data_IF_320957111033
#
_entry.id   IF_320957111033
#
_cell.length_a   1.000
_cell.length_b   1.000
_cell.length_c   1.000
_cell.angle_alpha   90.00
_cell.angle_beta   90.00
_cell.angle_gamma   90.00
#
_symmetry.space_group_name_H-M   'P 1'
#
loop_
_entity.id
_entity.type
_entity.pdbx_description
1 polymer ?
#
# COMPACT_ATOMS: atom_id res chain seq x y z
N UNK A 1 21.99 -38.77 -0.60
CA UNK A 1 23.44 -38.25 0.32
C UNK A 1 24.38 -37.24 -0.67
N UNK A 2 24.56 -36.00 -0.77
CA UNK A 2 24.83 -35.19 -1.16
C UNK A 2 26.37 -34.87 -1.26
N UNK A 3 27.71 -35.04 -1.80
CA UNK A 3 29.33 -35.20 -1.29
C UNK A 3 29.26 -33.83 -1.12
N UNK A 4 29.99 -33.44 0.15
CA UNK A 4 30.82 -32.17 0.77
C UNK A 4 31.96 -31.95 0.29
N UNK A 5 31.87 -31.19 -1.38
CA UNK A 5 33.27 -30.60 -1.43
C UNK A 5 33.16 -29.55 -2.70
N UNK A 6 31.98 -29.39 -3.27
CA UNK A 6 31.43 -27.74 -3.23
C UNK A 6 30.03 -27.40 -3.04
N UNK A 7 30.08 -27.00 -2.02
CA UNK A 7 28.36 -26.72 -1.27
C UNK A 7 27.91 -25.65 -2.27
N UNK A 8 27.04 -26.59 -3.05
CA UNK A 8 25.87 -25.96 -4.10
C UNK A 8 25.22 -24.95 -3.62
N UNK A 9 25.39 -23.54 -3.67
CA UNK A 9 25.31 -22.44 -3.28
C UNK A 9 23.55 -22.13 -3.89
N UNK A 10 22.66 -22.69 -2.67
CA UNK A 10 21.84 -22.60 -3.16
C UNK A 10 20.83 -21.20 -3.63
N UNK A 11 20.85 -20.51 -4.51
CA UNK A 11 20.59 -19.50 -5.29
C UNK A 11 19.09 -19.08 -4.77
N UNK A 12 18.04 -20.26 -5.58
CA UNK A 12 16.85 -19.73 -5.38
C UNK A 12 16.27 -21.33 -4.70
N UNK A 13 15.41 -20.57 -3.92
CA UNK A 13 14.36 -21.97 -3.55
C UNK A 13 12.71 -21.21 -3.64
N UNK A 14 12.03 -21.73 -4.69
CA UNK A 14 10.93 -22.15 -4.19
C UNK A 14 10.02 -22.97 -4.26
N UNK A 15 8.79 -23.13 -3.12
CA UNK A 15 8.07 -23.81 -2.49
C UNK A 15 6.63 -23.64 -2.77
N UNK A 16 6.59 -24.86 -2.79
CA UNK A 16 4.73 -24.83 -3.01
C UNK A 16 3.93 -26.03 -2.46
N UNK A 17 3.99 -26.22 -1.25
CA UNK A 17 2.90 -27.29 -0.74
C UNK A 17 3.75 -28.45 -1.05
N UNK A 18 5.00 -28.01 -0.32
CA UNK A 18 6.16 -28.97 -0.06
C UNK A 18 6.42 -29.39 1.37
N UNK A 19 6.55 -30.15 2.00
CA UNK A 19 7.55 -30.49 3.69
C UNK A 19 8.53 -30.33 3.47
N UNK A 20 9.67 -29.78 3.80
CA UNK A 20 10.81 -29.33 4.01
C UNK A 20 11.51 -29.63 5.55
N UNK A 21 12.11 -30.12 5.91
CA UNK A 21 13.03 -30.08 6.28
C UNK A 21 14.47 -28.59 6.76
N UNK A 22 13.49 -27.43 7.12
CA UNK A 22 14.61 -26.35 6.99
C UNK A 22 15.82 -26.34 7.49
N UNK A 23 15.61 -27.18 8.59
CA UNK A 23 17.42 -27.36 9.40
C UNK A 23 18.49 -27.96 8.42
N UNK A 24 17.91 -28.77 7.30
CA UNK A 24 18.72 -29.15 6.56
C UNK A 24 19.10 -28.33 5.47
N UNK A 25 18.35 -27.53 5.21
CA UNK A 25 18.90 -26.61 4.06
C UNK A 25 20.10 -25.05 4.10
N UNK A 26 20.46 -24.93 3.51
CA UNK A 26 21.98 -24.36 3.57
C UNK A 26 21.52 -22.98 3.13
N UNK A 27 21.08 -22.19 3.66
CA UNK A 27 20.41 -20.61 3.24
C UNK A 27 21.66 -19.56 2.75
N UNK A 28 22.76 -19.25 2.92
CA UNK A 28 23.48 -18.40 3.11
C UNK A 28 23.87 -17.96 1.72
N UNK A 29 23.50 -18.76 0.62
CA UNK A 29 23.70 -18.57 -0.88
C UNK A 29 22.57 -17.48 -1.25
N UNK A 30 21.67 -17.79 -0.41
CA UNK A 30 19.99 -17.48 -0.89
C UNK A 30 19.44 -16.19 -1.32
N UNK A 31 19.47 -15.60 -2.67
CA UNK A 31 18.77 -14.87 -3.11
C UNK A 31 17.72 -14.66 -3.93
N UNK A 32 16.63 -15.64 -3.97
CA UNK A 32 15.36 -16.18 -3.57
C UNK A 32 14.97 -16.64 -3.03
N UNK A 33 14.18 -16.47 -2.21
CA UNK A 33 13.43 -17.23 -1.31
C UNK A 33 11.65 -16.90 -1.90
N UNK A 34 10.70 -18.05 -2.02
CA UNK A 34 9.88 -18.38 -2.46
C UNK A 34 8.94 -19.24 -2.16
N UNK A 35 8.15 -19.00 -0.59
CA UNK A 35 7.23 -20.20 0.27
C UNK A 35 5.95 -20.04 -0.02
N UNK A 36 4.80 -20.78 -0.61
CA UNK A 36 3.31 -20.89 -0.70
C UNK A 36 2.96 -22.01 -0.06
N UNK A 37 1.57 -21.77 0.42
CA UNK A 37 0.37 -22.82 1.06
C UNK A 37 1.13 -24.08 1.97
N UNK A 38 2.02 -23.60 2.64
CA UNK A 38 2.01 -24.41 3.83
C UNK A 38 1.20 -24.25 4.61
N UNK A 39 -0.32 -25.46 4.47
CA UNK A 39 -1.16 -25.49 4.95
C UNK A 39 -0.77 -26.73 6.30
N UNK A 40 -0.60 -25.64 7.77
CA UNK A 40 -0.27 -26.55 8.54
C UNK A 40 1.00 -27.16 9.04
N UNK A 41 1.84 -26.67 8.17
CA UNK A 41 3.30 -27.32 8.28
C UNK A 41 4.30 -26.08 8.15
N UNK A 42 3.99 -25.20 8.33
CA UNK A 42 4.66 -23.63 7.67
C UNK A 42 6.31 -23.91 9.02
N UNK A 43 6.91 -22.75 8.25
CA UNK A 43 8.24 -22.63 9.45
C UNK A 43 7.19 -21.75 10.45
N UNK A 44 7.81 -21.40 11.92
CA UNK A 44 7.66 -20.51 12.74
C UNK A 44 7.51 -19.02 11.95
N UNK A 45 7.33 -17.65 12.80
CA UNK A 45 7.90 -16.51 12.15
C UNK A 45 9.32 -16.09 12.70
N UNK A 46 9.44 -16.91 14.10
CA UNK A 46 10.72 -16.79 14.47
C UNK A 46 11.51 -17.61 13.57
N UNK A 47 11.54 -18.82 12.88
CA UNK A 47 12.54 -19.71 12.20
C UNK A 47 12.52 -18.96 10.89
N UNK A 48 11.76 -18.33 10.54
CA UNK A 48 11.65 -17.28 8.79
C UNK A 48 12.68 -16.40 9.64
N UNK A 49 12.79 -15.43 10.64
CA UNK A 49 13.71 -14.68 11.33
C UNK A 49 14.86 -15.22 10.96
N UNK A 50 14.80 -16.55 11.44
CA UNK A 50 16.94 -17.00 11.88
C UNK A 50 17.18 -17.17 10.52
N UNK A 51 16.85 -17.33 9.37
CA UNK A 51 16.80 -17.72 7.73
C UNK A 51 16.81 -16.87 7.32
N UNK A 52 16.13 -15.67 7.81
CA UNK A 52 16.59 -14.31 7.05
C UNK A 52 17.74 -13.81 7.51
N UNK A 53 18.28 -13.75 8.88
CA UNK A 53 19.36 -13.38 9.48
C UNK A 53 20.64 -14.32 8.94
N UNK A 54 20.56 -15.15 8.53
CA UNK A 54 21.50 -15.91 7.44
C UNK A 54 22.03 -15.56 6.12
N UNK A 55 20.50 -14.70 5.41
CA UNK A 55 20.56 -14.76 4.63
C UNK A 55 20.45 -13.38 3.65
N UNK A 56 22.41 -13.27 4.29
CA UNK A 56 22.29 -11.76 3.98
C UNK A 56 22.54 -11.25 2.18
N UNK A 57 22.05 -11.89 1.31
CA UNK A 57 22.12 -11.66 -0.53
C UNK A 57 20.72 -11.89 -0.81
N UNK A 58 19.82 -12.18 0.21
CA UNK A 58 18.30 -11.90 -0.38
C UNK A 58 17.96 -10.38 -1.13
N UNK A 59 17.35 -11.01 -2.29
CA UNK A 59 17.09 -9.91 -3.45
C UNK A 59 15.54 -10.52 -3.47
N UNK A 60 14.88 -11.30 -3.15
CA UNK A 60 13.13 -11.75 -3.28
C UNK A 60 13.01 -12.73 -2.13
N UNK A 61 11.84 -11.92 -1.78
CA UNK A 61 11.13 -12.42 -0.46
C UNK A 61 9.70 -12.78 -0.79
N UNK A 62 9.43 -13.57 -1.10
CA UNK A 62 7.54 -14.39 -1.09
C UNK A 62 7.38 -15.12 -0.14
N UNK A 63 6.25 -14.95 0.68
CA UNK A 63 5.70 -15.77 1.68
C UNK A 63 4.14 -15.79 1.36
N UNK A 64 3.45 -16.82 1.14
CA UNK A 64 2.17 -16.70 1.36
C UNK A 64 1.44 -18.17 2.01
N UNK A 65 0.33 -18.46 2.65
CA UNK A 65 -0.30 -19.34 3.57
C UNK A 65 0.53 -19.99 4.46
N UNK A 66 1.24 -18.96 5.11
CA UNK A 66 1.84 -19.58 5.89
C UNK A 66 1.20 -19.24 7.44
N UNK A 67 0.53 -20.56 7.97
CA UNK A 67 0.36 -20.17 9.40
C UNK A 67 1.04 -20.72 10.34
N UNK A 68 1.43 -19.19 11.01
CA UNK A 68 2.24 -19.25 11.97
C UNK A 68 2.16 -19.92 13.16
N UNK A 69 2.68 -21.07 13.60
CA UNK A 69 2.38 -21.78 14.97
C UNK A 69 3.15 -20.47 15.69
N UNK A 70 2.24 -20.33 16.88
CA UNK A 70 2.65 -19.15 17.80
C UNK A 70 3.61 -20.33 18.41
N UNK A 71 4.97 -19.43 18.82
CA UNK A 71 5.92 -19.95 19.74
C UNK A 71 5.79 -19.72 21.27
N UNK A 72 5.85 -20.60 22.13
CA UNK A 72 5.61 -20.32 23.61
C UNK A 72 6.63 -19.43 24.10
N UNK A 73 6.65 -18.32 24.97
CA UNK A 73 7.26 -17.46 25.56
C UNK A 73 9.10 -17.45 25.71
N UNK A 74 9.38 -18.77 25.53
CA UNK A 74 11.17 -18.90 25.94
C UNK A 74 12.03 -18.55 25.62
N UNK A 75 12.30 -18.11 24.44
CA UNK A 75 13.26 -17.67 23.37
C UNK A 75 13.47 -16.33 23.62
N UNK A 76 15.17 -16.09 23.28
CA UNK A 76 15.89 -15.07 23.75
C UNK A 76 15.24 -13.94 22.44
N UNK A 77 15.39 -12.23 22.40
CA UNK A 77 15.33 -11.79 21.40
C UNK A 77 16.25 -11.87 20.22
N UNK A 78 15.62 -12.01 18.88
CA UNK A 78 16.67 -12.23 17.92
C UNK A 78 17.38 -10.76 17.83
N UNK A 79 18.64 -10.55 17.03
CA UNK A 79 18.99 -9.54 16.58
C UNK A 79 18.38 -8.66 15.99
N UNK A 80 18.61 -7.05 15.71
CA UNK A 80 17.66 -6.84 14.52
C UNK A 80 18.14 -7.24 13.13
N UNK A 81 17.29 -7.54 12.21
CA UNK A 81 17.71 -8.27 10.92
C UNK A 81 17.62 -7.13 9.59
N UNK A 82 18.82 -6.74 9.01
CA UNK A 82 18.75 -5.88 8.05
C UNK A 82 19.15 -6.69 6.67
N UNK A 83 18.05 -6.81 5.74
CA UNK A 83 18.27 -7.35 4.98
C UNK A 83 18.58 -6.23 3.50
N UNK A 84 19.86 -5.55 3.43
CA UNK A 84 20.17 -4.77 2.56
C UNK A 84 20.33 -5.07 1.48
N UNK A 85 20.13 -5.89 0.84
CA UNK A 85 20.00 -6.42 -1.08
C UNK A 85 18.39 -6.69 -1.23
N UNK A 86 17.41 -6.65 -0.37
CA UNK A 86 15.96 -7.44 -0.68
C UNK A 86 15.31 -6.23 -1.53
N UNK A 87 15.40 -6.29 -2.76
CA UNK A 87 14.17 -5.33 -3.72
C UNK A 87 13.02 -5.67 -3.88
N UNK A 88 12.97 -6.78 -3.49
CA UNK A 88 11.39 -7.56 -3.25
C UNK A 88 10.56 -8.01 -1.96
N UNK A 89 9.67 -7.86 -1.87
CA UNK A 89 8.82 -8.32 -0.40
C UNK A 89 7.25 -8.51 -0.47
N UNK A 90 7.18 -9.62 -0.80
CA UNK A 90 6.07 -10.33 -1.65
C UNK A 90 5.47 -11.13 0.23
N UNK A 91 4.30 -10.52 0.72
CA UNK A 91 4.03 -11.28 1.94
C UNK A 91 2.10 -11.54 2.16
N UNK A 92 1.63 -12.67 2.22
CA UNK A 92 0.93 -13.33 1.83
C UNK A 92 0.13 -14.08 3.14
N UNK A 93 0.05 -13.68 4.28
CA UNK A 93 0.01 -14.63 5.67
C UNK A 93 -1.03 -14.21 6.19
N UNK A 94 -0.92 -14.57 7.70
CA UNK A 94 -2.76 -13.92 8.60
C UNK A 94 -2.03 -12.71 9.00
N UNK A 95 -2.75 -12.20 9.45
CA UNK A 95 -2.73 -10.34 9.99
C UNK A 95 -1.72 -10.09 10.96
N UNK A 96 -1.47 -10.80 12.12
CA UNK A 96 -0.37 -10.77 12.63
C UNK A 96 0.73 -10.96 12.74
N UNK A 97 0.64 -12.43 11.89
CA UNK A 97 2.21 -12.68 11.32
C UNK A 97 3.06 -11.84 10.62
N UNK A 98 2.33 -11.21 9.04
CA UNK A 98 2.85 -10.70 8.61
C UNK A 98 3.05 -9.08 9.32
N UNK A 99 2.60 -8.68 10.05
CA UNK A 99 3.08 -7.76 11.13
C UNK A 99 4.26 -8.29 11.63
N UNK A 100 4.71 -8.92 12.17
CA UNK A 100 5.54 -9.38 13.24
C UNK A 100 6.74 -9.09 12.37
N UNK A 101 6.97 -10.09 11.22
CA UNK A 101 7.66 -10.44 9.85
C UNK A 101 8.15 -8.93 9.84
N UNK A 102 7.05 -7.51 9.40
CA UNK A 102 7.66 -6.34 8.85
C UNK A 102 8.49 -5.80 10.28
N UNK A 103 8.09 -6.26 11.25
CA UNK A 103 8.56 -5.22 12.50
C UNK A 103 9.75 -5.63 12.61
N UNK A 104 10.26 -7.11 12.77
CA UNK A 104 10.95 -7.58 13.37
C UNK A 104 12.48 -7.30 12.23
N UNK A 105 12.24 -7.08 11.10
CA UNK A 105 13.36 -6.92 9.51
C UNK A 105 13.20 -5.38 8.96
N UNK A 106 14.88 -4.59 8.81
CA UNK A 106 14.90 -3.71 8.21
C UNK A 106 15.04 -3.89 6.61
N UNK A 107 14.47 -3.04 5.82
CA UNK A 107 14.71 -3.52 4.40
C UNK A 107 15.06 -2.22 3.33
N UNK A 108 16.19 -1.63 3.31
CA UNK A 108 16.23 -0.39 3.60
C UNK A 108 16.42 -0.06 1.78
N UNK A 109 16.52 -0.89 1.23
CA UNK A 109 16.49 -0.59 -0.18
C UNK A 109 15.59 -1.57 -1.35
N UNK A 110 14.28 -2.07 -0.10
CA UNK A 110 12.79 -2.53 -0.82
C UNK A 110 12.50 -1.40 -1.85
N UNK A 111 11.92 -1.94 -2.80
CA UNK A 111 11.63 -1.12 -3.72
C UNK A 111 10.11 -1.85 -4.22
N UNK A 112 10.03 -3.01 -4.40
CA UNK A 112 8.44 -4.16 -4.42
C UNK A 112 7.97 -4.01 -2.80
N UNK A 113 6.98 -3.87 -1.86
CA UNK A 113 6.74 -4.41 -1.50
C UNK A 113 4.72 -5.02 -1.69
N UNK A 114 4.61 -5.48 -1.38
CA UNK A 114 3.17 -6.60 -1.54
C UNK A 114 2.73 -7.29 -0.04
N UNK A 115 1.95 -6.60 0.37
CA UNK A 115 1.85 -7.03 1.56
C UNK A 115 -0.06 -7.36 2.01
N UNK A 116 -0.58 -8.41 2.07
CA UNK A 116 -2.04 -8.70 2.49
C UNK A 116 -1.86 -9.49 3.82
N UNK A 117 -2.90 -8.64 4.59
CA UNK A 117 -3.21 -8.74 5.80
C UNK A 117 -2.46 -8.23 7.06
N UNK A 118 -2.05 -7.19 7.11
CA UNK A 118 -1.25 -6.56 8.51
C UNK A 118 -2.46 -6.12 9.44
N UNK A 119 -2.07 -5.81 11.05
CA UNK A 119 -2.95 -5.50 11.81
C UNK A 119 -1.75 -4.05 11.73
N UNK A 120 -2.43 -2.67 11.44
CA UNK A 120 -1.77 -1.84 11.18
C UNK A 120 -2.12 -0.66 11.89
N UNK A 121 -2.54 -0.80 13.22
CA UNK A 121 -2.37 -0.56 14.70
C UNK A 121 -1.10 -1.00 15.52
N UNK A 122 -0.55 -1.64 14.95
CA UNK A 122 0.57 -2.12 15.34
C UNK A 122 2.51 -1.45 14.55
N UNK A 123 1.54 -0.58 13.63
CA UNK A 123 2.47 -0.48 12.40
C UNK A 123 2.88 0.95 12.67
N UNK A 124 2.71 1.70 13.80
CA UNK A 124 3.58 3.35 14.02
C UNK A 124 4.70 3.30 14.44
N UNK A 125 5.72 3.67 13.34
CA UNK A 125 7.20 3.65 13.22
C UNK A 125 7.82 2.97 12.77
N UNK A 126 7.53 2.02 11.67
CA UNK A 126 8.19 1.17 11.70
C UNK A 126 8.73 1.10 10.41
N UNK A 127 9.52 0.00 9.43
CA UNK A 127 10.49 0.36 8.07
C UNK A 127 9.58 0.24 6.98
N UNK A 128 8.00 0.13 6.99
CA UNK A 128 7.42 0.29 6.20
C UNK A 128 7.82 1.45 5.74
N UNK A 129 7.54 2.86 6.78
CA UNK A 129 7.84 4.05 6.04
C UNK A 129 8.65 4.22 5.89
N UNK A 130 9.99 3.93 6.00
CA UNK A 130 11.10 3.80 5.33
C UNK A 130 10.89 2.94 3.74
N UNK A 131 10.24 1.72 3.68
CA UNK A 131 10.09 1.86 2.25
C UNK A 131 8.84 2.83 1.51
N UNK A 132 7.91 3.44 2.34
CA UNK A 132 7.38 4.42 1.40
C UNK A 132 7.83 5.64 1.33
N UNK A 133 9.09 6.08 1.97
CA UNK A 133 9.67 6.93 1.70
C UNK A 133 11.11 7.11 0.77
N UNK A 134 11.10 5.55 0.19
CA UNK A 134 12.31 5.01 -0.86
C UNK A 134 10.99 5.06 -2.22
N UNK A 135 10.00 4.43 -2.12
CA UNK A 135 9.28 4.89 -3.43
C UNK A 135 9.08 5.74 -3.67
N UNK A 136 8.70 7.01 -2.61
CA UNK A 136 8.68 8.24 -3.26
C UNK A 136 9.74 8.91 -3.25
N UNK A 137 11.05 9.12 -3.00
CA UNK A 137 12.10 9.93 -3.45
C UNK A 137 12.35 9.62 -4.89
N UNK A 138 12.12 8.71 -5.71
CA UNK A 138 12.22 8.08 -7.08
C UNK A 138 10.91 9.06 -7.68
N UNK A 139 10.18 9.73 -7.61
CA UNK A 139 9.22 11.04 -8.51
C UNK A 139 8.05 11.34 -8.41
N UNK A 140 7.21 10.98 -9.21
CA UNK A 140 5.63 11.53 -9.27
C UNK A 140 5.20 10.05 -8.88
N UNK A 141 4.90 9.93 -7.25
CA UNK A 141 3.82 9.19 -6.70
C UNK A 141 2.61 8.98 -7.28
N UNK A 142 2.17 7.67 -7.67
CA UNK A 142 0.50 7.17 -8.10
C UNK A 142 0.14 6.91 -6.17
N UNK A 143 -0.89 7.29 -5.81
CA UNK A 143 -1.92 6.37 -4.65
C UNK A 143 -2.99 6.23 -4.97
N UNK A 144 -2.62 5.00 -5.65
CA UNK A 144 -4.49 4.10 -5.74
C UNK A 144 -5.21 3.28 -4.01
N UNK A 145 -6.61 4.04 -4.15
CA UNK A 145 -6.83 3.16 -3.02
C UNK A 145 -8.24 2.48 -3.61
N UNK A 146 -8.33 1.14 -3.84
CA UNK A 146 -9.73 0.14 -4.46
C UNK A 146 -9.69 -1.09 -3.49
N UNK A 147 -11.21 -0.75 -3.52
CA UNK A 147 -12.22 -1.88 -2.55
C UNK A 147 -11.64 -1.79 -1.00
N UNK A 148 -10.69 -3.24 -0.81
CA UNK A 148 -9.74 -3.32 0.41
C UNK A 148 -8.19 -3.27 0.22
N UNK A 149 -8.03 -2.29 -1.02
CA UNK A 149 -6.39 -2.24 -1.07
C UNK A 149 -5.87 -0.58 -1.59
N UNK A 150 -4.71 -0.25 -0.73
CA UNK A 150 -4.13 0.86 -1.01
C UNK A 150 -2.78 -0.23 -1.94
N UNK A 151 -2.77 0.92 -3.12
CA UNK A 151 -1.58 0.84 -3.96
C UNK A 151 -0.99 2.09 -4.01
N UNK A 152 0.82 2.15 -3.95
CA UNK A 152 1.81 3.10 -4.51
C UNK A 152 2.16 2.67 -5.92
N UNK A 153 2.35 3.56 -6.67
CA UNK A 153 2.80 3.18 -7.77
C UNK A 153 3.54 4.14 -8.94
N UNK A 154 4.95 3.35 -8.83
CA UNK A 154 5.69 4.07 -10.07
C UNK A 154 6.62 3.32 -10.63
N UNK A 155 7.85 3.25 -11.39
CA UNK A 155 8.48 1.77 -11.79
C UNK A 155 8.67 0.71 -10.35
N UNK A 156 8.23 0.90 -9.28
CA UNK A 156 8.30 0.21 -8.05
C UNK A 156 6.56 0.38 -7.14
N UNK A 157 5.60 -0.84 -7.00
CA UNK A 157 4.95 -0.34 -6.13
C UNK A 157 4.84 -0.93 -4.93
N UNK A 158 4.47 -0.22 -4.45
CA UNK A 158 3.38 -0.89 -2.54
C UNK A 158 2.04 -1.18 -3.19
N UNK A 159 1.80 -2.55 -2.49
CA UNK A 159 0.17 -3.17 -2.50
C UNK A 159 0.12 -3.62 -1.14
N UNK A 160 -1.02 -2.84 -0.71
CA UNK A 160 -1.41 -3.31 0.82
C UNK A 160 -2.62 -3.55 0.78
N UNK A 161 -2.87 -4.80 1.53
CA UNK A 161 -4.62 -5.05 1.44
C UNK A 161 -4.99 -4.85 2.76
N UNK A 162 -5.89 -4.46 3.04
CA UNK A 162 -6.36 -3.50 4.31
C UNK A 162 -7.75 -4.40 4.84
N UNK A 163 -8.09 -4.62 5.66
CA UNK A 163 -9.80 -5.02 6.44
C UNK A 163 -10.64 -3.63 6.21
N UNK A 164 -10.53 -2.85 6.21
CA UNK A 164 -10.96 -1.45 5.96
C UNK A 164 -10.20 -0.22 5.44
N UNK A 165 -10.65 0.37 4.12
CA UNK A 165 -9.39 1.14 3.35
C UNK A 165 -9.86 2.61 3.68
N UNK A 166 -11.00 3.08 4.91
CA UNK A 166 -10.91 4.25 4.92
C UNK A 166 -9.88 4.30 5.94
N UNK A 167 -9.75 3.48 7.18
CA UNK A 167 -8.93 3.09 8.04
C UNK A 167 -7.23 3.54 7.19
N UNK A 168 -6.96 2.62 6.64
CA UNK A 168 -5.43 2.73 5.54
C UNK A 168 -5.68 3.86 5.08
N UNK A 169 -6.67 4.36 4.45
CA UNK A 169 -6.09 5.82 4.03
C UNK A 169 -5.94 7.06 5.16
N UNK A 170 -6.85 7.13 6.12
CA UNK A 170 -6.44 7.57 7.45
C UNK A 170 -4.92 7.30 7.79
N UNK A 171 -4.55 6.27 8.17
CA UNK A 171 -3.09 5.71 8.63
C UNK A 171 -1.69 5.99 7.28
N UNK A 172 -2.42 6.14 6.13
CA UNK A 172 -1.36 6.43 5.62
C UNK A 172 -1.07 7.92 5.23
N UNK A 173 -2.25 8.96 5.11
CA UNK A 173 -2.35 10.43 5.44
C UNK A 173 -1.47 10.74 6.61
N UNK A 174 -1.95 10.09 7.50
CA UNK A 174 -1.65 10.58 9.30
C UNK A 174 -0.40 10.22 8.96
N UNK A 175 -0.02 9.23 9.16
CA UNK A 175 1.39 8.29 9.29
C UNK A 175 2.52 8.81 8.51
N UNK A 176 2.07 8.65 7.07
CA UNK A 176 2.88 8.75 5.83
C UNK A 176 3.05 10.10 5.20
N UNK A 177 2.20 11.11 5.81
CA UNK A 177 2.01 12.01 5.36
C UNK A 177 3.40 12.99 5.27
N UNK A 178 3.82 13.35 6.30
CA UNK A 178 5.07 14.06 6.07
C UNK A 178 6.21 13.37 4.89
N UNK A 179 6.47 12.07 5.15
CA UNK A 179 6.99 11.35 3.50
C UNK A 179 6.61 11.78 2.57
N UNK A 180 5.17 11.61 2.11
CA UNK A 180 4.54 12.18 0.77
C UNK A 180 4.78 13.74 0.58
N UNK A 181 4.40 14.73 1.74
CA UNK A 181 5.26 15.53 1.43
C UNK A 181 6.26 16.21 0.90
N UNK A 182 7.40 15.25 0.34
CA UNK A 182 8.42 15.13 -0.02
C UNK A 182 8.30 14.78 -1.60
N UNK A 183 7.40 14.13 -1.75
CA UNK A 183 7.21 13.72 -3.05
C UNK A 183 7.11 15.20 -4.51
N UNK A 184 7.75 14.76 -5.47
CA UNK A 184 7.63 16.53 -6.18
C UNK A 184 6.06 16.13 -7.08
N UNK A 185 5.44 15.24 -7.15
CA UNK A 185 4.11 15.19 -7.08
C UNK A 185 3.49 14.26 -6.57
N UNK A 186 2.16 14.26 -6.57
CA UNK A 186 1.32 13.05 -5.93
C UNK A 186 0.03 12.60 -7.29
N UNK A 187 0.06 11.69 -7.90
CA UNK A 187 -1.65 11.49 -8.27
C UNK A 187 -2.25 10.59 -7.21
N UNK A 188 -3.43 11.22 -6.78
CA UNK A 188 -4.44 10.65 -5.58
C UNK A 188 -5.61 9.91 -6.90
N UNK A 189 -5.37 8.25 -6.58
CA UNK A 189 -6.56 7.56 -7.70
C UNK A 189 -7.75 7.24 -5.98
N UNK A 190 -8.62 7.39 -6.20
CA UNK A 190 -9.68 6.71 -5.46
C UNK A 190 -10.43 5.80 -6.25
N UNK A 191 -10.65 4.16 -6.27
CA UNK A 191 -11.37 3.58 -6.91
C UNK A 191 -12.67 2.67 -6.38
N UNK A 192 -13.37 3.77 -5.47
CA UNK A 192 -14.30 2.88 -4.47
C UNK A 192 -15.50 3.42 -4.39
N UNK A 193 -16.66 2.76 -3.82
CA UNK A 193 -18.00 2.98 -3.31
C UNK A 193 -18.14 3.49 -1.34
N UNK A 194 -17.67 5.19 -1.68
CA UNK A 194 -17.74 5.95 -0.45
C UNK A 194 -19.07 6.52 -0.67
N UNK A 195 -19.70 6.84 0.76
CA UNK A 195 -20.36 7.76 0.64
C UNK A 195 -19.94 8.98 1.15
N UNK A 196 -21.00 9.63 1.64
CA UNK A 196 -20.89 11.68 1.44
C UNK A 196 -19.46 11.82 2.88
N UNK A 197 -20.11 11.14 4.43
CA UNK A 197 -19.43 10.96 4.98
C UNK A 197 -17.87 10.75 5.19
N UNK A 198 -17.65 9.40 4.49
CA UNK A 198 -16.55 8.34 3.92
C UNK A 198 -15.20 9.96 2.94
N UNK A 199 -16.48 9.90 1.79
CA UNK A 199 -15.43 11.26 0.64
C UNK A 199 -15.15 12.24 1.76
N UNK A 200 -15.60 13.00 2.78
CA UNK A 200 -15.54 14.32 3.31
C UNK A 200 -14.58 14.20 4.13
N UNK A 201 -14.20 12.64 5.20
CA UNK A 201 -13.28 12.16 6.06
C UNK A 201 -11.74 12.37 5.20
N UNK A 202 -11.67 11.60 3.92
CA UNK A 202 -10.62 11.09 2.98
C UNK A 202 -10.14 13.11 2.92
N UNK A 203 -11.03 13.51 1.90
CA UNK A 203 -10.81 14.70 1.56
C UNK A 203 -10.17 15.58 2.83
N UNK A 204 -10.89 15.83 3.94
CA UNK A 204 -10.22 16.78 4.71
C UNK A 204 -8.98 15.63 5.55
N UNK A 205 -8.88 15.09 5.49
CA UNK A 205 -7.83 14.31 5.78
C UNK A 205 -6.12 14.63 5.30
N UNK A 206 -6.63 14.62 4.23
CA UNK A 206 -5.73 14.71 2.73
C UNK A 206 -4.98 15.78 2.25
N UNK A 207 -5.94 17.27 3.13
CA UNK A 207 -5.73 18.64 2.71
C UNK A 207 -4.64 19.16 3.25
N UNK A 208 -3.33 18.75 3.89
CA UNK A 208 -2.10 18.57 4.26
C UNK A 208 -1.15 18.33 3.01
N UNK A 209 -1.99 17.38 2.28
CA UNK A 209 -0.85 17.14 0.85
C UNK A 209 -1.17 17.86 -0.19
N UNK A 210 0.04 18.73 0.16
CA UNK A 210 -0.09 20.10 -0.99
C UNK A 210 0.60 19.95 -2.39
N UNK A 211 1.73 18.42 -2.02
CA UNK A 211 1.98 17.83 -3.73
C UNK A 211 0.83 17.30 -4.40
N UNK A 212 -0.29 16.97 -3.63
CA UNK A 212 -1.24 16.33 -5.06
C UNK A 212 -1.47 17.03 -6.34
N UNK A 213 -1.38 16.87 -7.54
CA UNK A 213 -1.38 17.61 -8.48
C UNK A 213 -2.33 16.99 -9.41
N UNK A 214 -2.79 15.48 -9.08
CA UNK A 214 -3.75 14.84 -9.69
C UNK A 214 -4.62 14.21 -9.13
N UNK A 215 -5.96 14.61 -9.03
CA UNK A 215 -7.55 13.33 -8.06
C UNK A 215 -7.83 12.88 -9.44
N UNK A 216 -8.25 11.48 -9.32
CA UNK A 216 -8.69 10.59 -10.17
C UNK A 216 -10.04 10.00 -9.51
N UNK A 217 -11.22 10.14 -9.95
CA UNK A 217 -12.52 9.66 -8.64
C UNK A 217 -13.11 9.14 -9.79
N UNK A 218 -13.10 7.25 -9.24
CA UNK A 218 -13.57 6.28 -10.11
C UNK A 218 -14.79 5.56 -8.55
N UNK A 219 -15.92 5.38 -9.01
CA UNK A 219 -16.89 4.54 -8.48
C UNK A 219 -18.03 4.81 -8.77
N UNK A 220 -18.28 3.67 -8.34
CA UNK A 220 -20.14 3.49 -8.84
C UNK A 220 -20.85 4.18 -7.20
N UNK A 221 -21.34 5.32 -7.31
CA UNK A 221 -22.21 5.61 -5.95
C UNK A 221 -23.28 4.32 -5.63
N UNK A 222 -23.46 4.35 -4.35
CA UNK A 222 -24.38 2.91 -3.91
C UNK A 222 -26.03 3.51 -4.18
N UNK A 223 -26.30 4.53 -4.70
CA UNK A 223 -27.83 5.21 -4.68
C UNK A 223 -28.16 5.59 -3.31
N UNK A 224 -27.80 5.56 -2.21
CA UNK A 224 -28.21 6.35 -0.27
C UNK A 224 -28.41 7.93 -0.98
N UNK A 225 -29.60 7.76 -0.75
CA UNK A 225 -30.36 9.60 -0.99
C UNK A 225 -30.33 10.36 0.03
N UNK A 226 -29.27 9.96 1.28
CA UNK A 226 -29.10 10.66 2.36
C UNK A 226 -27.69 11.68 2.32
N UNK A 227 -27.03 11.36 1.84
CA UNK A 227 -26.17 12.47 1.40
C UNK A 227 -25.31 12.67 0.49
N UNK A 228 -24.64 13.72 -0.36
CA UNK A 228 -24.29 14.03 -1.30
C UNK A 228 -22.91 12.95 -1.81
N UNK A 229 -22.70 13.01 -3.31
CA UNK A 229 -21.92 12.36 -4.16
C UNK A 229 -20.13 12.43 -3.66
N UNK A 230 -19.25 12.36 -4.40
CA UNK A 230 -18.01 12.35 -3.86
C UNK A 230 -17.60 14.20 -4.19
N UNK A 231 -18.54 14.36 -5.42
CA UNK A 231 -18.51 15.61 -6.28
C UNK A 231 -18.97 16.74 -5.46
N UNK A 232 -20.07 16.43 -4.77
CA UNK A 232 -21.18 17.29 -3.66
C UNK A 232 -20.10 18.12 -2.79
N UNK A 233 -19.04 16.59 -1.54
CA UNK A 233 -17.84 16.68 -0.97
C UNK A 233 -16.86 17.89 -1.26
N UNK A 234 -16.95 17.86 -2.70
CA UNK A 234 -15.30 18.51 -3.10
C UNK A 234 -16.12 19.63 -3.35
N UNK A 235 -17.10 20.06 -3.89
CA UNK A 235 -17.93 21.50 -4.12
C UNK A 235 -18.20 21.78 -2.61
N UNK A 236 -18.55 21.64 -1.86
CA UNK A 236 -18.79 21.89 -0.46
C UNK A 236 -17.57 22.32 0.63
N UNK A 237 -16.75 21.35 0.26
CA UNK A 237 -15.04 21.96 0.49
C UNK A 237 -15.11 22.44 -0.24
N UNK A 238 -15.20 22.76 -1.68
CA UNK A 238 -15.07 23.46 -3.17
C UNK A 238 -15.17 24.70 -2.82
N UNK A 239 -15.91 25.68 -1.54
CA UNK A 239 -15.34 26.86 -1.04
C UNK A 239 -13.69 26.85 -1.09
N UNK A 240 -13.60 27.67 -0.57
CA UNK A 240 -11.85 28.55 -1.52
C UNK A 240 -11.47 27.27 -1.84
N UNK A 241 -10.90 26.96 -3.01
CA UNK A 241 -10.35 25.49 -3.12
C UNK A 241 -8.98 25.33 -3.80
N UNK A 242 -8.67 26.79 -3.42
CA UNK A 242 -7.31 26.92 -3.96
C UNK A 242 -6.59 26.53 -2.43
N UNK A 243 -6.95 26.50 -1.37
CA UNK A 243 -6.38 26.02 -0.04
C UNK A 243 -6.52 24.60 0.48
N UNK A 244 -6.92 23.87 -0.57
CA UNK A 244 -6.86 21.84 0.18
C UNK A 244 -6.00 21.57 -1.02
N UNK A 245 -5.80 22.05 -2.31
CA UNK A 245 -5.04 20.89 -3.26
C UNK A 245 -4.27 22.30 -3.92
N UNK A 246 -3.24 23.12 -3.39
CA UNK A 246 -2.88 24.52 -3.96
C UNK A 246 -2.30 23.87 -5.61
N UNK A 247 -2.05 22.77 -5.61
CA UNK A 247 -0.61 22.44 -7.02
C UNK A 247 -2.33 21.49 -7.91
N UNK A 248 -3.31 21.36 -7.27
CA UNK A 248 -3.94 19.93 -8.28
C UNK A 248 -4.20 21.20 -9.97
N UNK A 249 -3.52 20.66 -10.93
CA UNK A 249 -3.90 20.46 -12.31
C UNK A 249 -4.78 19.75 -12.77
N UNK A 250 -4.75 18.32 -12.25
CA UNK A 250 -6.21 17.65 -13.13
C UNK A 250 -6.97 16.84 -12.28
N UNK A 251 -8.34 16.84 -12.69
CA UNK A 251 -8.93 16.39 -11.76
C UNK A 251 -9.95 15.26 -13.36
N UNK A 252 -10.06 13.59 -13.02
CA UNK A 252 -10.09 13.17 -13.62
C UNK A 252 -11.30 12.15 -12.70
N UNK A 253 -12.90 12.20 -13.34
CA UNK A 253 -13.77 12.24 -12.38
C UNK A 253 -15.01 11.44 -13.37
N UNK A 254 -15.38 9.63 -12.64
CA UNK A 254 -16.39 8.77 -13.35
C UNK A 254 -18.03 9.58 -13.08
N UNK A 255 -18.42 9.65 -13.67
CA UNK A 255 -20.24 10.31 -13.43
C UNK A 255 -20.92 9.10 -14.27
N UNK A 256 -22.16 9.09 -12.81
CA UNK A 256 -22.99 7.76 -13.45
C UNK A 256 -24.46 8.22 -13.95
N UNK A 257 -24.94 9.60 -12.98
CA UNK A 257 -25.76 10.09 -12.85
C UNK A 257 -26.18 11.79 -12.68
N UNK A 258 -27.12 12.58 -13.33
CA UNK A 258 -27.01 13.78 -13.20
C UNK A 258 -27.08 14.60 -12.35
N UNK A 259 -27.25 13.98 -10.92
CA UNK A 259 -26.76 15.09 -9.82
C UNK A 259 -25.30 15.06 -9.67
N UNK A 260 -24.15 14.08 -10.21
CA UNK A 260 -23.11 14.52 -10.01
C UNK A 260 -22.87 15.00 -11.47
N UNK A 261 -23.30 15.26 -12.31
CA UNK A 261 -22.84 15.80 -13.33
C UNK A 261 -23.32 17.70 -12.81
N UNK A 262 -24.41 17.47 -12.29
CA UNK A 262 -24.69 18.88 -11.62
C UNK A 262 -23.32 19.43 -10.58
N UNK A 263 -22.98 18.45 -9.45
CA UNK A 263 -21.93 18.58 -8.62
C UNK A 263 -20.45 18.86 -9.37
N UNK A 264 -20.57 18.42 -10.43
CA UNK A 264 -19.13 18.56 -11.15
C UNK A 264 -19.03 19.89 -11.46
N UNK A 265 -20.25 20.33 -12.53
CA UNK A 265 -20.66 21.92 -12.99
C UNK A 265 -20.36 22.78 -11.52
N UNK A 266 -20.70 22.60 -10.37
CA UNK A 266 -21.03 23.89 -9.14
C UNK A 266 -19.36 23.41 -8.82
N UNK A 267 -18.70 22.56 -8.92
CA UNK A 267 -17.36 22.52 -8.61
C UNK A 267 -16.72 23.30 -9.65
N UNK A 268 -16.77 23.07 -10.67
CA UNK A 268 -15.84 23.93 -11.97
C UNK A 268 -16.24 25.64 -11.38
N UNK A 269 -17.50 25.54 -11.52
CA UNK A 269 -17.80 27.16 -11.38
C UNK A 269 -16.99 27.80 -10.18
N UNK A 270 -17.37 27.05 -9.15
CA UNK A 270 -16.60 27.06 -7.82
C UNK A 270 -15.01 27.44 -7.79
N UNK A 271 -14.29 26.27 -8.87
CA UNK A 271 -12.78 26.76 -8.75
C UNK A 271 -12.01 27.88 -9.52
N UNK A 272 -13.08 28.34 -10.84
CA UNK A 272 -13.05 29.49 -11.43
C UNK A 272 -12.79 30.70 -11.03
N UNK A 273 -13.72 30.47 -10.04
CA UNK A 273 -13.64 32.07 -8.97
C UNK A 273 -12.54 32.01 -7.77
N UNK A 274 -11.70 31.04 -7.47
CA UNK A 274 -11.17 30.36 -6.37
C UNK A 274 -9.33 30.87 -6.60
N UNK A 275 -9.47 30.63 -7.99
CA UNK A 275 -8.22 30.71 -8.35
C UNK A 275 -7.21 29.87 -8.79
N UNK A 276 -8.00 28.48 -8.71
CA UNK A 276 -7.07 27.34 -8.72
C UNK A 276 -7.13 26.95 -10.40
N UNK A 277 -5.59 26.48 -10.88
CA UNK A 277 -5.48 26.58 -12.50
C UNK A 277 -5.19 25.09 -12.28
N UNK A 278 -6.47 24.84 -13.08
CA UNK A 278 -7.12 23.35 -13.57
C UNK A 278 -6.85 23.25 -14.79
N UNK A 279 -5.47 22.61 -15.20
CA UNK A 279 -5.06 22.41 -16.57
C UNK A 279 -6.32 21.33 -17.89
N UNK A 280 -6.41 20.15 -16.75
CA UNK A 280 -7.54 19.07 -17.27
C UNK A 280 -8.50 19.00 -16.26
N UNK A 281 -9.59 18.43 -16.69
CA UNK A 281 -10.93 17.88 -16.47
C UNK A 281 -11.02 16.94 -17.40
N UNK A 282 -11.36 16.05 -17.33
CA UNK A 282 -11.66 14.90 -17.45
C UNK A 282 -13.04 14.44 -17.41
N UNK A 283 -14.06 13.79 -17.73
CA UNK A 283 -15.15 13.08 -17.45
C UNK A 283 -15.28 12.25 -18.31
N UNK A 284 -15.39 10.83 -17.23
CA UNK A 284 -15.74 8.99 -17.91
C UNK A 284 -17.20 8.97 -17.15
N UNK A 285 -17.73 8.79 -18.06
CA UNK A 285 -19.17 8.14 -18.24
C UNK A 285 -19.61 6.26 -18.40
N UNK A 286 -19.76 6.38 -16.88
CA UNK A 286 -20.05 4.92 -16.80
C UNK A 286 -21.38 4.46 -16.53
N UNK A 287 -22.11 5.28 -17.51
CA UNK A 287 -24.03 4.73 -17.37
C UNK A 287 -23.62 4.01 -18.71
N UNK A 288 -24.47 2.99 -19.72
CA UNK A 288 -24.87 2.44 -20.86
C UNK A 288 -25.93 3.41 -20.99
N UNK A 289 -26.68 4.41 -20.35
CA UNK A 289 -27.85 5.37 -21.03
C UNK A 289 -27.60 6.97 -21.58
N UNK A 290 -26.65 6.95 -21.24
CA UNK A 290 -26.18 8.52 -22.27
C UNK A 290 -25.66 8.13 -23.78
#
# INVERSE_FOLDING_TARGET
MFAIEDPCLLEELRLSRVLIDWDAVNFSGLRVLEVGNLLNFGPTVRRILEILSRSNQLQHLALSGVTMSQESELHPPLPPIVLSYLSTLKLRCGDDEATDLITGVSFPFCQELQVSGINWRRLSGLPILEVIGNIIRLGNTRILFRESSLYLHRRNSLRVRFRDVQEAFRWLITVAGPILNNSPSITLVVEMKFGYEASMDILSTSSHLRNISALHLRGDWDGSPVGGNFLDCLANLGGPTGHLFPRLQELIVAVSTMSEVESLHNFTARSCTSGLQLHAIRVECNSPFF
#
